data_IF_775239058548
#
_entry.id   IF_775239058548
#
_cell.length_a   1.000
_cell.length_b   1.000
_cell.length_c   1.000
_cell.angle_alpha   90.00
_cell.angle_beta   90.00
_cell.angle_gamma   90.00
#
_symmetry.space_group_name_H-M   'P 1'
#
loop_
_entity.id
_entity.type
_entity.pdbx_description
1 polymer ?
#
# COMPACT_ATOMS: atom_id res chain seq x y z
N UNK A 1 0.87 29.19 0.87
CA UNK A 1 0.70 29.12 -0.14
C UNK A 1 1.48 27.98 -0.62
N UNK A 2 1.02 27.29 -1.22
CA UNK A 2 1.44 25.62 -1.48
C UNK A 2 1.89 25.99 -2.98
N UNK A 3 3.03 25.49 -3.90
CA UNK A 3 3.29 25.39 -4.63
C UNK A 3 2.87 24.02 -5.37
N UNK A 4 2.46 23.83 -6.33
CA UNK A 4 1.71 22.28 -6.90
C UNK A 4 2.15 22.73 -8.30
N UNK A 5 2.87 21.39 -9.33
CA UNK A 5 2.33 21.80 -10.94
C UNK A 5 0.71 21.64 -10.97
N UNK A 6 0.57 22.05 -12.43
CA UNK A 6 -1.36 21.26 -12.44
C UNK A 6 -1.81 19.99 -12.17
N UNK A 7 -2.21 20.03 -11.87
CA UNK A 7 -2.55 18.52 -10.99
C UNK A 7 -4.43 18.39 -11.63
N UNK A 8 -4.86 19.51 -12.92
CA UNK A 8 -6.03 18.95 -13.92
C UNK A 8 -7.30 19.59 -12.65
N UNK A 9 -8.60 18.82 -12.77
CA UNK A 9 -9.86 18.52 -12.40
C UNK A 9 -9.49 17.82 -11.19
N UNK A 10 -9.39 18.41 -9.50
CA UNK A 10 -9.40 17.85 -8.68
C UNK A 10 -11.08 17.05 -8.23
N UNK A 11 -10.77 15.86 -8.11
CA UNK A 11 -11.90 14.90 -7.27
C UNK A 11 -11.90 14.18 -5.87
N UNK A 12 -10.48 14.39 -4.88
CA UNK A 12 -10.96 14.29 -3.61
C UNK A 12 -9.65 15.03 -3.73
N UNK A 13 -9.38 14.87 -1.86
CA UNK A 13 -8.33 15.33 -1.02
C UNK A 13 -8.29 14.36 0.08
N UNK A 14 -6.89 14.05 0.95
CA UNK A 14 -6.53 13.12 1.84
C UNK A 14 -6.07 14.34 2.61
N UNK A 15 -6.64 14.45 4.28
CA UNK A 15 -6.32 15.21 4.81
C UNK A 15 -5.69 14.56 6.27
N UNK A 16 -4.21 14.29 6.66
CA UNK A 16 -4.37 13.71 8.19
C UNK A 16 -2.92 14.15 9.09
N UNK A 17 -2.78 13.86 10.06
CA UNK A 17 -1.81 14.16 10.77
C UNK A 17 -0.82 13.04 11.41
N UNK A 18 0.27 13.02 12.06
CA UNK A 18 1.02 11.94 12.32
C UNK A 18 0.97 11.41 14.13
N UNK A 19 0.75 12.50 14.71
CA UNK A 19 0.54 12.71 15.76
C UNK A 19 -0.69 11.85 16.10
N UNK A 20 -0.88 10.39 17.26
CA UNK A 20 -1.55 10.02 17.68
C UNK A 20 -1.25 10.27 19.53
N UNK A 21 -1.19 11.43 19.82
CA UNK A 21 -1.24 12.04 21.35
C UNK A 21 -2.36 12.48 21.81
N UNK A 22 -2.66 12.02 23.11
CA UNK A 22 -3.78 12.68 23.64
C UNK A 22 -4.13 14.28 22.86
N UNK A 23 -5.60 15.38 22.72
CA UNK A 23 -5.35 16.21 22.56
C UNK A 23 -4.43 16.94 21.62
N UNK A 24 -4.33 15.73 20.63
CA UNK A 24 -3.37 16.19 19.28
C UNK A 24 -4.47 16.04 18.05
N UNK A 25 -5.81 15.95 18.22
CA UNK A 25 -6.65 15.84 16.92
C UNK A 25 -7.43 17.16 16.93
N UNK A 26 -8.31 17.38 15.99
CA UNK A 26 -8.75 18.44 16.01
C UNK A 26 -10.02 18.28 15.15
N UNK A 27 -11.46 18.96 14.84
CA UNK A 27 -12.46 18.37 14.31
C UNK A 27 -12.38 19.54 12.87
N UNK A 28 -12.50 18.84 11.64
CA UNK A 28 -12.29 19.40 9.96
C UNK A 28 -13.81 19.59 9.92
N UNK A 29 -14.22 20.98 10.16
CA UNK A 29 -15.65 21.11 9.19
C UNK A 29 -15.25 21.22 7.95
N UNK A 30 -14.32 22.15 7.28
CA UNK A 30 -14.19 21.93 5.41
C UNK A 30 -13.21 22.43 5.54
N UNK A 31 -12.27 22.19 3.91
CA UNK A 31 -11.40 23.14 3.51
C UNK A 31 -11.59 23.47 2.23
N UNK A 32 -11.41 24.62 2.04
CA UNK A 32 -11.57 25.27 0.15
C UNK A 32 -10.47 25.44 -0.21
N UNK A 33 -9.69 25.17 -1.14
CA UNK A 33 -8.91 25.09 -2.17
C UNK A 33 -8.99 26.67 -3.41
N UNK A 34 -8.22 27.58 -3.23
CA UNK A 34 -8.77 28.60 -4.47
C UNK A 34 -7.37 28.15 -4.88
N UNK A 35 -7.35 27.92 -6.91
CA UNK A 35 -6.31 27.97 -7.20
C UNK A 35 -6.35 29.49 -8.22
N UNK A 36 -4.57 29.95 -7.31
CA UNK A 36 -4.50 31.14 -7.35
C UNK A 36 -4.59 31.71 -8.60
N UNK A 37 -4.39 31.04 -9.73
CA UNK A 37 -4.29 31.12 -11.61
C UNK A 37 -5.32 31.04 -12.21
N UNK A 38 -5.99 30.26 -12.36
CA UNK A 38 -7.35 29.99 -12.58
C UNK A 38 -8.29 30.43 -12.05
N UNK A 39 -8.57 31.06 -10.31
CA UNK A 39 -9.08 31.56 -9.75
C UNK A 39 -10.25 30.57 -9.11
N UNK A 40 -10.65 29.07 -9.39
CA UNK A 40 -11.13 28.02 -9.73
C UNK A 40 -11.41 27.73 -8.14
N UNK A 41 -12.41 27.58 -7.64
CA UNK A 41 -12.58 26.78 -5.95
C UNK A 41 -12.63 25.92 -5.83
N UNK A 42 -12.40 24.92 -5.31
CA UNK A 42 -12.64 23.55 -4.47
C UNK A 42 -13.21 23.77 -2.97
N UNK A 43 -14.24 22.88 -2.70
CA UNK A 43 -14.70 23.01 -1.84
C UNK A 43 -14.62 21.35 -1.16
N UNK A 44 -14.22 20.76 0.13
CA UNK A 44 -14.30 19.83 0.50
C UNK A 44 -14.95 19.37 1.95
N UNK A 45 -15.59 19.33 2.32
CA UNK A 45 -16.87 19.20 3.23
C UNK A 45 -16.81 17.70 3.95
N UNK A 46 -16.15 17.82 5.36
CA UNK A 46 -15.50 16.98 6.32
C UNK A 46 -16.91 16.43 7.13
N UNK A 47 -16.85 17.45 7.90
CA UNK A 47 -17.85 17.66 9.29
C UNK A 47 -17.53 16.63 10.23
N UNK A 48 -15.93 16.00 10.41
CA UNK A 48 -15.48 14.72 11.22
C UNK A 48 -14.09 15.35 12.40
N UNK A 49 -14.25 14.81 13.35
CA UNK A 49 -13.14 15.03 13.91
C UNK A 49 -11.36 13.87 13.36
N UNK A 50 -10.58 14.68 13.32
CA UNK A 50 -9.23 13.56 12.89
C UNK A 50 -8.63 13.66 13.93
N UNK A 51 -9.15 12.32 14.73
CA UNK A 51 -8.57 12.30 16.48
C UNK A 51 -8.76 10.85 16.82
N UNK A 52 -7.98 9.86 17.25
CA UNK A 52 -8.27 8.53 17.90
C UNK A 52 -9.07 8.64 19.15
N UNK A 53 -8.94 9.28 19.98
CA UNK A 53 -10.06 9.56 21.37
C UNK A 53 -11.56 9.96 20.45
N UNK A 54 -12.00 10.06 19.97
CA UNK A 54 -13.39 10.96 18.94
C UNK A 54 -13.86 10.19 17.91
N UNK A 55 -15.28 9.94 18.04
CA UNK A 55 -16.10 10.12 16.66
C UNK A 55 -15.46 8.31 16.22
N UNK A 56 -14.84 7.99 15.25
CA UNK A 56 -14.40 6.61 14.42
C UNK A 56 -12.81 7.07 15.32
N UNK A 57 -12.31 6.76 15.63
CA UNK A 57 -10.87 6.90 16.10
C UNK A 57 -10.34 6.96 15.00
N UNK A 58 -10.30 7.71 13.98
CA UNK A 58 -9.15 7.85 12.42
C UNK A 58 -8.76 9.41 12.55
N UNK A 59 -7.36 9.53 12.21
CA UNK A 59 -6.74 10.33 12.01
C UNK A 59 -6.47 10.66 10.80
N UNK A 60 -6.93 9.95 9.54
CA UNK A 60 -7.44 10.53 8.64
C UNK A 60 -8.59 10.66 8.13
N UNK A 61 -8.55 11.94 6.60
CA UNK A 61 -9.84 11.61 5.93
C UNK A 61 -9.51 11.89 4.53
N UNK A 62 -10.15 11.15 3.55
CA UNK A 62 -10.22 11.55 2.40
C UNK A 62 -12.22 12.34 1.88
N UNK A 63 -11.78 12.90 0.93
CA UNK A 63 -13.05 14.06 1.25
C UNK A 63 -13.14 14.23 -0.42
N UNK A 64 -14.36 13.84 -1.01
CA UNK A 64 -14.69 14.01 -2.53
C UNK A 64 -14.41 15.47 -2.34
N UNK A 65 -14.25 16.21 -3.47
CA UNK A 65 -13.72 17.54 -4.11
C UNK A 65 -15.74 17.95 -4.35
N UNK A 66 -16.26 19.42 -4.38
CA UNK A 66 -17.15 19.92 -4.88
C UNK A 66 -16.58 21.24 -5.66
N UNK A 67 -17.10 21.63 -6.94
CA UNK A 67 -16.71 22.94 -7.41
C UNK A 67 -17.65 23.12 -8.46
N UNK A 68 -17.25 23.88 -9.36
CA UNK A 68 -17.83 24.50 -10.31
C UNK A 68 -17.05 23.47 -11.77
N UNK A 69 -15.64 22.58 -11.58
CA UNK A 69 -14.80 21.86 -12.17
C UNK A 69 -15.43 20.58 -11.96
N UNK A 70 -16.69 20.19 -11.39
CA UNK A 70 -16.85 18.75 -10.84
C UNK A 70 -18.19 18.55 -10.98
N UNK A 71 -17.81 17.54 -12.25
CA UNK A 71 -19.13 16.99 -12.98
C UNK A 71 -20.41 15.94 -11.80
N UNK A 72 -19.74 15.45 -11.01
CA UNK A 72 -20.20 14.61 -10.03
C UNK A 72 -18.70 13.92 -9.09
N UNK A 73 -20.01 14.68 -7.99
CA UNK A 73 -19.06 14.41 -6.58
C UNK A 73 -18.95 12.68 -6.14
N UNK A 74 -17.61 12.14 -6.52
CA UNK A 74 -17.44 10.64 -5.56
C UNK A 74 -18.00 10.18 -4.47
N UNK A 75 -18.33 9.44 -4.17
CA UNK A 75 -19.11 8.92 -2.84
C UNK A 75 -18.49 8.09 -2.19
N UNK A 76 -18.25 8.82 -0.82
CA UNK A 76 -17.57 8.26 0.03
C UNK A 76 -17.55 6.65 0.51
N UNK A 77 -16.96 5.72 0.54
CA UNK A 77 -17.33 4.19 0.78
C UNK A 77 -16.69 3.80 1.80
N UNK A 78 -16.88 2.52 2.45
CA UNK A 78 -16.29 1.93 2.93
C UNK A 78 -16.07 0.27 2.41
N UNK A 79 -14.34 0.19 2.68
CA UNK A 79 -13.97 -0.89 2.32
C UNK A 79 -13.57 -2.20 3.13
N UNK A 80 -14.49 -3.06 3.43
CA UNK A 80 -13.76 -4.13 4.08
C UNK A 80 -12.68 -4.94 3.50
N UNK A 81 -11.72 -5.36 4.25
CA UNK A 81 -10.66 -5.80 4.15
C UNK A 81 -9.96 -6.87 5.16
N UNK A 82 -10.04 -8.13 4.93
CA UNK A 82 -10.22 -9.29 5.37
C UNK A 82 -8.76 -9.64 5.35
N UNK A 83 -7.76 -9.44 6.07
CA UNK A 83 -6.31 -10.05 6.04
C UNK A 83 -6.35 -11.77 6.32
N UNK A 84 -5.58 -12.35 5.64
CA UNK A 84 -5.20 -13.75 6.18
C UNK A 84 -3.88 -13.98 6.75
N UNK A 85 -3.72 -14.14 7.65
CA UNK A 85 -2.67 -14.67 8.34
C UNK A 85 -2.47 -15.94 8.04
N UNK A 86 -1.19 -16.69 7.69
CA UNK A 86 -1.11 -18.35 7.52
C UNK A 86 -0.59 -18.90 8.52
N UNK A 87 -0.63 -20.49 8.36
CA UNK A 87 -0.91 -21.43 9.16
C UNK A 87 0.65 -21.86 9.73
N UNK A 88 1.63 -21.68 8.92
CA UNK A 88 3.54 -21.91 8.87
C UNK A 88 3.77 -21.35 10.46
N UNK A 89 4.91 -22.04 10.88
CA UNK A 89 4.91 -21.86 12.39
C UNK A 89 6.15 -20.63 12.03
N UNK A 90 5.59 -19.65 13.17
CA UNK A 90 6.00 -18.18 13.22
C UNK A 90 5.25 -17.44 12.69
N UNK A 91 4.25 -17.79 11.86
CA UNK A 91 3.64 -16.41 10.66
C UNK A 91 2.54 -15.56 11.38
N UNK A 92 2.70 -15.33 12.86
CA UNK A 92 2.08 -14.72 13.50
C UNK A 92 3.02 -13.03 13.74
N UNK A 93 2.53 -11.89 13.76
CA UNK A 93 3.29 -10.43 14.37
C UNK A 93 2.62 -9.69 15.29
N UNK A 94 3.89 -9.20 15.60
CA UNK A 94 3.58 -7.70 16.98
C UNK A 94 3.53 -6.79 16.04
N UNK A 95 3.95 -6.86 14.98
CA UNK A 95 4.61 -5.84 14.85
C UNK A 95 3.42 -4.60 13.91
N UNK A 96 3.09 -3.30 13.72
CA UNK A 96 1.75 -2.47 13.18
C UNK A 96 2.23 -2.73 11.68
N UNK A 97 0.99 -3.35 11.38
CA UNK A 97 0.37 -3.87 9.95
C UNK A 97 -0.02 -2.57 9.23
N UNK A 98 -0.06 -2.14 8.01
CA UNK A 98 -0.54 -0.94 7.46
C UNK A 98 -0.84 -1.69 6.23
N UNK A 99 -1.44 -0.83 5.27
CA UNK A 99 -2.18 -0.87 4.23
C UNK A 99 -2.58 -0.22 3.04
N UNK A 100 -2.74 0.28 2.20
CA UNK A 100 -3.15 0.85 0.79
C UNK A 100 -3.73 0.28 -0.22
N UNK A 101 -4.95 0.60 -0.49
CA UNK A 101 -5.63 0.42 -1.77
C UNK A 101 -5.15 1.20 -3.04
N UNK A 102 -5.43 0.58 -4.10
CA UNK A 102 -4.94 1.43 -5.36
C UNK A 102 -6.39 1.17 -5.85
N UNK A 103 -6.49 1.94 -6.88
CA UNK A 103 -7.95 2.03 -8.05
C UNK A 103 -7.70 2.68 -8.94
N UNK A 104 -8.95 2.93 -9.44
CA UNK A 104 -9.07 3.67 -11.28
C UNK A 104 -9.32 5.18 -10.50
N UNK A 105 -9.62 5.57 -9.79
CA UNK A 105 -9.12 6.44 -9.07
C UNK A 105 -8.58 7.67 -7.65
N UNK A 106 -7.09 6.63 -8.08
CA UNK A 106 -6.26 6.84 -6.59
C UNK A 106 -6.49 5.92 -5.93
N UNK A 107 -5.34 6.52 -4.59
CA UNK A 107 -4.76 5.66 -3.53
C UNK A 107 -5.89 5.73 -2.52
N UNK A 108 -5.96 4.86 -1.24
CA UNK A 108 -6.73 5.23 0.09
C UNK A 108 -4.94 5.70 1.01
N UNK A 109 -4.39 5.69 0.21
CA UNK A 109 -2.83 6.20 1.38
C UNK A 109 -3.08 5.29 2.16
N UNK A 110 -1.70 5.04 2.97
CA UNK A 110 -1.66 4.31 4.39
C UNK A 110 -2.37 4.15 5.43
N UNK A 111 -2.76 3.30 5.79
CA UNK A 111 -3.92 2.63 6.64
C UNK A 111 -3.54 1.71 7.29
N UNK A 112 -3.19 1.84 8.59
CA UNK A 112 -2.35 1.23 9.64
C UNK A 112 -3.44 0.50 10.22
N UNK A 113 -3.59 -1.20 10.38
CA UNK A 113 -4.72 -1.86 10.36
C UNK A 113 -4.91 -1.89 12.01
N UNK A 114 -5.50 -0.85 12.50
CA UNK A 114 -5.81 -1.11 14.12
C UNK A 114 -7.04 -1.79 14.88
N UNK A 115 -8.03 -0.86 14.01
CA UNK A 115 -9.36 -1.45 14.74
C UNK A 115 -9.85 -2.88 13.94
N UNK A 116 -9.98 -4.16 14.33
CA UNK A 116 -10.17 -5.25 13.69
C UNK A 116 -11.70 -5.49 14.60
N UNK A 117 -12.68 -5.95 13.51
CA UNK A 117 -14.10 -6.04 13.88
C UNK A 117 -14.09 -7.68 14.74
N UNK A 118 -13.61 -8.92 14.29
CA UNK A 118 -13.35 -9.98 14.60
C UNK A 118 -12.49 -10.22 15.93
N UNK A 119 -11.60 -9.74 15.68
CA UNK A 119 -10.34 -10.27 16.64
C UNK A 119 -9.81 -9.14 17.84
N UNK A 120 -9.42 -9.24 18.28
CA UNK A 120 -8.96 -8.59 20.08
C UNK A 120 -7.15 -8.39 19.60
N UNK A 121 -6.73 -10.17 19.25
CA UNK A 121 -5.08 -9.68 18.85
C UNK A 121 -5.18 -10.55 17.26
N UNK A 122 -4.83 -9.28 16.72
CA UNK A 122 -4.70 -9.63 15.18
C UNK A 122 -3.48 -10.02 14.84
N UNK A 123 -3.52 -10.75 13.82
CA UNK A 123 -2.83 -11.67 12.96
C UNK A 123 -1.61 -12.39 13.39
N UNK A 124 -2.39 -13.08 14.33
CA UNK A 124 -1.91 -14.38 15.06
C UNK A 124 -1.67 -15.58 14.43
N UNK A 125 -0.73 -16.96 14.74
CA UNK A 125 -0.68 -17.73 14.14
C UNK A 125 -2.44 -19.03 14.81
N UNK A 126 -2.58 -19.36 13.66
CA UNK A 126 -3.73 -20.56 13.31
C UNK A 126 -3.32 -21.60 13.23
N UNK A 127 -3.90 -22.25 14.19
CA UNK A 127 -3.95 -24.09 13.90
C UNK A 127 -5.10 -24.08 13.08
N UNK A 128 -5.38 -24.91 11.95
CA UNK A 128 -6.42 -25.27 11.15
C UNK A 128 -7.30 -25.94 11.72
N UNK A 129 -8.46 -26.06 12.47
CA UNK A 129 -9.47 -27.10 12.45
C UNK A 129 -10.02 -27.66 10.91
N UNK A 130 -9.54 -29.03 10.56
CA UNK A 130 -9.38 -28.83 9.37
C UNK A 130 -11.59 -29.49 9.25
N UNK A 131 -12.16 -28.85 9.06
CA UNK A 131 -13.22 -29.27 8.45
C UNK A 131 -13.08 -29.61 6.69
N UNK A 132 -13.36 -30.88 6.69
CA UNK A 132 -13.42 -31.05 5.19
C UNK A 132 -14.83 -30.86 4.69
N UNK A 133 -14.67 -30.26 4.00
CA UNK A 133 -16.50 -29.62 3.72
C UNK A 133 -16.76 -30.76 2.41
N UNK A 134 -17.62 -31.88 2.65
CA UNK A 134 -17.94 -33.30 1.41
C UNK A 134 -17.86 -31.78 0.00
N UNK A 135 -17.10 -33.42 -0.57
CA UNK A 135 -17.22 -32.80 -1.86
C UNK A 135 -18.51 -32.47 -2.56
N UNK A 136 -18.85 -31.80 -2.90
CA UNK A 136 -20.27 -31.13 -3.94
C UNK A 136 -20.30 -32.50 -4.83
N UNK A 137 -21.52 -33.11 -3.87
CA UNK A 137 -22.07 -34.32 -4.89
C UNK A 137 -23.13 -33.60 -6.36
N UNK A 138 -22.95 -33.98 -7.61
CA UNK A 138 -23.37 -33.31 -8.42
C UNK A 138 -25.27 -34.21 -8.17
N UNK A 139 -26.04 -33.38 -8.54
CA UNK A 139 -27.47 -33.70 -8.08
C UNK A 139 -27.77 -35.40 -8.50
N UNK A 140 -27.72 -35.66 -7.80
CA UNK A 140 -28.29 -37.27 -8.24
C UNK A 140 -30.22 -37.17 -8.41
N UNK A 141 -31.29 -38.26 -9.23
CA UNK A 141 -31.78 -38.12 -8.83
C UNK A 141 -32.88 -38.59 -7.74
N UNK A 142 -34.53 -37.90 -7.54
CA UNK A 142 -34.57 -38.25 -6.31
C UNK A 142 -35.57 -39.44 -5.85
N UNK A 143 -34.98 -40.33 -6.24
CA UNK A 143 -35.71 -41.72 -4.89
C UNK A 143 -34.48 -42.02 -3.82
N UNK A 144 -33.41 -42.02 -3.45
CA UNK A 144 -32.61 -42.35 -2.36
C UNK A 144 -32.51 -41.36 -1.44
N UNK A 145 -32.87 -40.63 -1.15
CA UNK A 145 -32.45 -39.47 0.13
C UNK A 145 -32.69 -39.59 1.14
N UNK A 146 -33.96 -40.39 1.25
CA UNK A 146 -34.68 -40.72 2.21
C UNK A 146 -34.40 -41.80 3.65
N UNK A 147 -33.32 -43.04 3.04
CA UNK A 147 -32.38 -44.04 3.66
C UNK A 147 -31.39 -43.73 4.12
N UNK A 148 -30.70 -43.24 3.98
CA UNK A 148 -29.32 -42.17 3.96
C UNK A 148 -29.54 -41.12 5.46
N UNK A 149 -30.44 -40.37 5.51
CA UNK A 149 -30.78 -39.36 6.13
C UNK A 149 -30.97 -39.80 8.03
N UNK A 150 -31.74 -40.91 7.68
CA UNK A 150 -31.92 -41.66 9.17
C UNK A 150 -30.77 -42.11 9.98
N UNK A 151 -30.32 -42.43 9.16
CA UNK A 151 -28.41 -42.89 9.79
C UNK A 151 -27.56 -42.31 10.10
N UNK A 152 -27.35 -41.26 9.81
CA UNK A 152 -26.44 -39.82 10.11
C UNK A 152 -27.33 -38.99 11.06
N UNK A 153 -28.57 -38.95 11.16
CA UNK A 153 -29.25 -38.32 12.62
C UNK A 153 -28.57 -38.74 13.67
N UNK A 154 -28.88 -40.74 13.70
CA UNK A 154 -28.19 -41.06 15.16
C UNK A 154 -26.37 -41.01 15.84
N UNK A 155 -25.84 -40.60 14.29
CA UNK A 155 -24.27 -39.75 15.28
C UNK A 155 -24.22 -38.86 15.43
N UNK A 156 -25.01 -37.93 15.12
CA UNK A 156 -24.54 -36.40 15.16
C UNK A 156 -25.37 -35.92 16.84
N UNK A 157 -26.47 -36.89 17.15
CA UNK A 157 -26.62 -36.56 18.68
C UNK A 157 -25.78 -36.92 19.53
N UNK A 158 -24.37 -37.59 19.15
CA UNK A 158 -23.70 -38.17 20.59
C UNK A 158 -22.27 -37.62 20.62
N UNK A 159 -21.78 -36.66 19.38
CA UNK A 159 -20.76 -35.75 18.98
C UNK A 159 -21.01 -34.51 19.63
N UNK A 160 -22.62 -33.74 19.41
CA UNK A 160 -22.79 -32.70 19.96
C UNK A 160 -23.05 -32.02 21.53
N UNK A 161 -22.96 -33.79 22.45
CA UNK A 161 -22.84 -33.25 23.98
C UNK A 161 -21.50 -33.51 24.33
N UNK A 162 -20.68 -32.86 23.66
CA UNK A 162 -19.03 -32.94 24.03
C UNK A 162 -18.60 -31.65 24.24
N UNK A 163 -18.53 -30.41 23.10
CA UNK A 163 -17.87 -29.62 22.92
C UNK A 163 -18.02 -27.95 23.85
N UNK A 164 -19.12 -27.97 24.67
CA UNK A 164 -19.48 -27.08 25.15
C UNK A 164 -18.71 -27.09 26.40
N UNK A 165 -17.29 -26.83 26.19
CA UNK A 165 -16.16 -26.00 27.24
C UNK A 165 -14.88 -25.70 26.57
N UNK A 166 -15.27 -24.96 25.61
CA UNK A 166 -14.26 -24.15 25.00
C UNK A 166 -14.26 -22.56 24.58
N UNK A 167 -14.04 -21.63 25.28
CA UNK A 167 -14.73 -19.75 24.51
C UNK A 167 -14.71 -19.83 23.41
N UNK A 168 -16.15 -19.47 22.92
CA UNK A 168 -16.80 -18.73 21.55
C UNK A 168 -15.67 -18.24 20.85
N UNK A 169 -15.23 -18.18 20.15
CA UNK A 169 -14.64 -17.38 19.04
C UNK A 169 -15.26 -17.33 17.73
N UNK A 170 -15.38 -16.35 17.52
CA UNK A 170 -16.92 -15.68 16.34
C UNK A 170 -15.91 -16.07 15.04
N UNK A 171 -16.77 -16.89 14.22
CA UNK A 171 -16.44 -17.39 12.69
C UNK A 171 -15.41 -16.26 12.10
N UNK A 172 -14.98 -15.93 11.23
CA UNK A 172 -15.39 -15.08 10.29
C UNK A 172 -16.09 -15.26 9.03
N UNK A 173 -16.78 -13.81 9.08
CA UNK A 173 -18.29 -13.85 8.10
C UNK A 173 -17.54 -14.07 6.68
N UNK A 174 -16.77 -14.45 5.61
CA UNK A 174 -16.34 -14.97 4.70
C UNK A 174 -15.96 -16.16 4.40
N UNK A 175 -16.32 -16.93 5.36
CA UNK A 175 -16.38 -18.54 5.63
C UNK A 175 -15.12 -19.59 5.23
N UNK A 176 -14.24 -18.46 5.31
CA UNK A 176 -12.76 -18.84 5.36
C UNK A 176 -12.00 -20.06 6.64
N UNK A 177 -11.72 -21.26 6.34
CA UNK A 177 -10.93 -22.21 7.47
C UNK A 177 -9.79 -21.24 7.65
N UNK A 178 -9.49 -20.30 8.49
CA UNK A 178 -8.37 -19.65 8.90
C UNK A 178 -8.21 -18.58 10.15
N UNK A 179 -7.55 -17.89 10.35
CA UNK A 179 -7.34 -16.70 11.65
C UNK A 179 -7.83 -15.71 10.23
N UNK A 180 -8.36 -14.86 10.39
CA UNK A 180 -8.68 -13.81 9.52
C UNK A 180 -8.92 -12.40 10.12
N UNK A 181 -8.46 -11.43 10.14
CA UNK A 181 -8.96 -10.47 10.14
C UNK A 181 -9.11 -9.24 9.63
N UNK A 182 -10.42 -8.98 10.31
CA UNK A 182 -11.33 -7.96 9.50
C UNK A 182 -11.50 -6.49 9.61
N UNK A 183 -11.29 -5.55 8.69
CA UNK A 183 -10.39 -3.83 8.81
C UNK A 183 -11.97 -3.49 8.34
N UNK A 184 -12.34 -2.03 8.19
CA UNK A 184 -13.30 -1.25 7.76
C UNK A 184 -12.00 -0.30 6.92
N UNK A 185 -11.48 0.21 5.59
CA UNK A 185 -11.47 1.29 5.28
C UNK A 185 -12.30 2.75 4.68
N UNK A 186 -12.58 3.87 5.19
CA UNK A 186 -13.28 4.26 4.82
C UNK A 186 -12.61 5.34 3.54
N UNK A 187 -12.81 5.49 2.06
CA UNK A 187 -12.61 6.33 1.61
C UNK A 187 -13.26 6.89 0.42
N UNK A 188 -12.77 7.60 -0.28
CA UNK A 188 -13.78 8.76 -1.72
C UNK A 188 -13.18 6.91 -2.57
N UNK A 189 -14.89 6.54 -3.20
CA UNK A 189 -14.61 5.80 -4.29
C UNK A 189 -14.02 5.43 -5.44
N UNK A 190 -12.93 4.27 -5.12
CA UNK A 190 -11.81 4.00 -5.50
C UNK A 190 -11.91 3.64 -7.16
N UNK A 191 -13.59 3.20 -7.64
CA UNK A 191 -13.70 2.43 -8.44
C UNK A 191 -13.35 0.86 -8.13
N UNK A 192 -12.95 0.24 -9.19
CA UNK A 192 -11.96 -0.27 -9.26
C UNK A 192 -11.17 -0.69 -8.03
N UNK A 193 -10.74 -1.74 -7.72
CA UNK A 193 -9.68 -1.75 -6.95
C UNK A 193 -8.65 -2.28 -7.80
N UNK A 194 -7.81 -2.20 -8.07
CA UNK A 194 -6.39 -2.73 -8.52
C UNK A 194 -5.10 -3.52 -8.09
N UNK A 195 -4.87 -3.18 -7.16
CA UNK A 195 -3.63 -3.33 -6.32
C UNK A 195 -3.71 -3.07 -4.89
N UNK A 196 -3.07 -3.78 -4.04
CA UNK A 196 -2.88 -3.73 -2.44
C UNK A 196 -1.55 -3.32 -2.13
N UNK A 197 -1.65 -2.26 -1.44
CA UNK A 197 0.39 -2.49 -0.96
C UNK A 197 -0.13 -2.59 0.52
N UNK A 198 0.68 -3.86 1.17
CA UNK A 198 0.48 -4.18 2.01
C UNK A 198 2.02 -4.51 3.47
N UNK A 199 2.00 -3.80 4.62
CA UNK A 199 2.98 -4.28 5.28
C UNK A 199 3.13 -4.01 6.58
N UNK A 200 4.29 -3.71 7.30
CA UNK A 200 4.16 -3.64 8.85
C UNK A 200 5.79 -2.65 8.92
N UNK A 201 6.08 -2.44 10.48
CA UNK A 201 6.98 -1.27 10.69
C UNK A 201 8.34 -1.89 11.41
N UNK A 202 8.85 -3.63 10.81
CA UNK A 202 9.25 -4.51 11.21
C UNK A 202 10.13 -3.78 13.02
N UNK A 203 9.29 -3.58 13.69
CA UNK A 203 9.57 -3.56 15.14
C UNK A 203 9.04 -4.09 16.05
N UNK A 204 9.93 -5.23 16.82
CA UNK A 204 9.02 -6.20 17.88
C UNK A 204 10.53 -7.12 17.71
N UNK A 205 10.41 -8.16 18.27
CA UNK A 205 11.40 -9.19 18.35
C UNK A 205 10.81 -10.00 17.88
N UNK A 206 9.25 -10.10 17.30
CA UNK A 206 8.63 -11.30 16.56
C UNK A 206 8.00 -10.75 15.58
N UNK A 207 8.14 -9.50 14.68
CA UNK A 207 8.00 -9.13 13.65
C UNK A 207 8.10 -9.44 12.43
N UNK A 208 8.40 -10.75 11.90
CA UNK A 208 8.12 -11.55 11.12
C UNK A 208 6.84 -12.23 10.55
N UNK A 209 6.39 -12.04 9.68
CA UNK A 209 4.60 -12.20 8.86
C UNK A 209 4.48 -12.83 7.71
N UNK A 210 3.77 -14.11 7.95
CA UNK A 210 3.66 -15.22 7.03
C UNK A 210 2.24 -14.76 6.66
N UNK A 211 1.93 -14.12 5.38
CA UNK A 211 0.27 -13.75 5.29
C UNK A 211 0.21 -14.54 3.81
N UNK A 212 -0.82 -14.91 4.00
CA UNK A 212 -1.76 -15.81 2.92
C UNK A 212 -1.84 -15.43 1.84
N UNK A 213 -3.22 -14.56 1.85
CA UNK A 213 -4.05 -12.95 0.97
C UNK A 213 -4.56 -12.34 1.59
N UNK A 214 -4.93 -11.50 0.54
CA UNK A 214 -5.93 -10.02 1.39
C UNK A 214 -7.34 -10.22 0.42
N UNK A 215 -8.31 -9.54 0.86
CA UNK A 215 -9.37 -9.98 0.34
C UNK A 215 -9.85 -8.84 0.71
N UNK A 216 -10.64 -8.02 -0.84
CA UNK A 216 -11.24 -6.55 -0.07
C UNK A 216 -12.13 -6.84 -1.16
N UNK A 217 -13.60 -5.80 -0.22
CA UNK A 217 -14.42 -6.09 -0.78
C UNK A 217 -15.68 -4.19 -0.44
N UNK A 218 -16.39 -3.92 -1.34
CA UNK A 218 -17.39 -2.46 -0.49
C UNK A 218 -17.80 -3.60 0.86
N UNK A 219 -17.91 -2.99 1.70
CA UNK A 219 -18.77 -3.25 2.91
C UNK A 219 -20.01 -3.37 2.73
N UNK A 220 -20.71 -4.32 3.21
CA UNK A 220 -22.37 -4.62 3.05
C UNK A 220 -22.83 -4.98 1.34
N UNK A 221 -21.25 -5.51 0.61
CA UNK A 221 -21.76 -6.13 -0.50
C UNK A 221 -21.21 -7.84 -0.49
N UNK A 222 -22.38 -8.55 -1.01
CA UNK A 222 -21.72 -9.72 -1.14
C UNK A 222 -20.41 -10.12 -1.17
N UNK A 223 -20.03 -11.67 -0.63
CA UNK A 223 -18.74 -12.01 -0.80
C UNK A 223 -18.45 -12.38 -2.10
N UNK A 224 -19.18 -13.09 -3.17
CA UNK A 224 -19.32 -13.12 -4.39
C UNK A 224 -18.34 -11.79 -5.41
N UNK A 225 -18.21 -10.57 -4.88
CA UNK A 225 -17.83 -9.17 -5.33
C UNK A 225 -16.70 -9.26 -4.45
N UNK A 226 -16.18 -10.09 -3.63
CA UNK A 226 -15.08 -9.95 -3.50
C UNK A 226 -13.72 -10.02 -4.04
N UNK A 227 -13.11 -9.26 -3.74
CA UNK A 227 -11.18 -9.45 -4.79
C UNK A 227 -10.02 -9.96 -4.13
N UNK A 228 -9.63 -11.64 -3.86
CA UNK A 228 -8.59 -11.82 -3.43
C UNK A 228 -7.59 -11.45 -4.12
N UNK A 229 -6.18 -11.24 -3.12
CA UNK A 229 -4.86 -10.64 -3.44
C UNK A 229 -4.08 -11.55 -3.12
N UNK A 230 -3.53 -12.70 -3.61
CA UNK A 230 -3.17 -14.00 -3.13
C UNK A 230 -0.99 -13.18 -2.88
N UNK A 231 -1.01 -13.92 -1.96
CA UNK A 231 0.60 -13.58 -1.69
C UNK A 231 1.54 -14.45 -1.38
N UNK A 232 1.38 -15.73 -0.07
CA UNK A 232 1.64 -16.81 0.37
C UNK A 232 3.57 -16.40 0.34
N UNK A 233 3.78 -15.24 1.20
CA UNK A 233 5.12 -15.00 1.43
C UNK A 233 5.00 -14.36 2.83
N UNK A 234 6.57 -14.65 3.04
CA UNK A 234 7.04 -14.20 4.43
C UNK A 234 6.78 -12.40 3.97
N UNK A 235 6.58 -12.02 5.07
CA UNK A 235 7.12 -9.89 5.18
C UNK A 235 8.15 -10.14 6.43
N UNK A 236 9.56 -10.51 6.28
CA UNK A 236 10.65 -10.47 7.55
C UNK A 236 11.48 -10.07 6.70
N UNK A 237 13.13 -9.47 7.76
CA UNK A 237 14.11 -9.12 6.86
C UNK A 237 15.19 -10.43 7.10
N UNK A 238 14.61 -11.70 7.67
CA UNK A 238 15.61 -12.29 7.66
C UNK A 238 14.94 -13.66 7.21
N UNK A 239 13.56 -13.69 6.54
CA UNK A 239 13.08 -14.80 6.10
C UNK A 239 12.98 -14.75 4.64
N UNK A 240 12.53 -15.76 3.38
CA UNK A 240 12.26 -15.10 2.29
C UNK A 240 13.39 -14.36 1.52
N UNK A 241 12.42 -13.64 0.78
CA UNK A 241 13.38 -12.93 0.08
C UNK A 241 13.84 -11.22 1.02
N UNK A 242 13.66 -10.88 2.46
CA UNK A 242 13.88 -10.29 2.92
C UNK A 242 12.87 -8.89 2.99
N UNK A 243 11.90 -9.12 2.24
CA UNK A 243 10.81 -7.75 1.59
C UNK A 243 9.84 -7.74 3.41
N UNK A 244 9.55 -6.81 3.75
CA UNK A 244 8.52 -6.17 4.84
C UNK A 244 7.01 -5.60 4.38
N UNK A 245 7.03 -4.90 3.07
CA UNK A 245 6.01 -4.58 2.41
C UNK A 245 6.38 -5.34 0.97
N UNK A 246 4.74 -5.60 0.79
CA UNK A 246 4.32 -5.94 -0.73
C UNK A 246 3.60 -5.08 -1.79
N UNK A 247 3.54 -5.57 -2.40
CA UNK A 247 2.58 -4.94 -3.82
C UNK A 247 1.60 -6.11 -4.42
N UNK A 248 0.58 -6.37 -4.17
CA UNK A 248 -0.62 -7.02 -4.50
C UNK A 248 -1.30 -6.66 -5.72
N UNK A 249 -1.70 -7.62 -6.91
CA UNK A 249 -2.38 -7.60 -7.67
C UNK A 249 -3.90 -8.45 -7.39
N UNK A 250 -4.88 -8.48 -8.05
CA UNK A 250 -6.07 -9.36 -7.92
C UNK A 250 -5.83 -10.85 -8.52
N UNK A 251 -6.24 -11.61 -7.49
CA UNK A 251 -6.04 -13.14 -8.38
C UNK A 251 -6.77 -13.21 -10.02
N UNK A 252 -6.02 -14.57 -10.96
CA UNK A 252 -6.52 -14.09 -12.18
C UNK A 252 -5.50 -12.85 -12.90
N UNK A 253 -5.34 -11.89 -12.00
CA UNK A 253 -3.93 -10.88 -12.79
C UNK A 253 -2.88 -11.23 -13.11
N UNK A 254 -1.99 -11.19 -14.01
CA UNK A 254 -0.35 -11.90 -14.05
C UNK A 254 0.42 -10.61 -13.44
N UNK A 255 0.80 -11.15 -11.97
CA UNK A 255 1.79 -9.82 -10.91
C UNK A 255 2.97 -9.61 -12.49
N UNK A 256 3.53 -10.59 -13.10
CA UNK A 256 4.81 -10.23 -13.86
C UNK A 256 4.26 -9.43 -15.45
N UNK A 257 2.88 -9.43 -16.05
CA UNK A 257 2.34 -8.52 -17.04
C UNK A 257 2.08 -6.89 -16.51
N UNK A 258 2.12 -7.25 -15.14
CA UNK A 258 2.07 -5.86 -14.84
C UNK A 258 3.21 -4.66 -14.57
N UNK A 259 4.43 -5.49 -14.46
CA UNK A 259 5.85 -5.39 -14.15
C UNK A 259 6.15 -4.53 -15.26
N UNK A 260 6.98 -3.40 -15.44
CA UNK A 260 7.96 -2.85 -16.18
C UNK A 260 8.99 -2.22 -15.88
N UNK A 261 9.66 -1.91 -16.69
CA UNK A 261 11.02 -1.68 -16.39
C UNK A 261 11.76 -0.12 -16.40
N UNK A 262 12.12 0.43 -15.30
CA UNK A 262 12.42 2.00 -14.95
C UNK A 262 13.98 1.61 -15.02
N UNK A 263 14.52 2.75 -16.31
CA UNK A 263 16.58 2.93 -15.83
C UNK A 263 16.20 4.53 -15.29
N UNK A 264 17.19 4.33 -14.41
CA UNK A 264 17.57 5.15 -13.90
C UNK A 264 18.56 5.78 -14.21
N UNK A 265 18.83 7.24 -14.39
CA UNK A 265 20.35 7.63 -14.91
C UNK A 265 20.82 8.73 -13.43
N UNK A 266 21.52 8.89 -12.67
CA UNK A 266 21.52 9.79 -11.63
C UNK A 266 22.88 10.06 -11.35
N UNK A 267 22.90 11.41 -11.65
CA UNK A 267 24.02 12.13 -11.93
C UNK A 267 24.20 13.19 -11.09
N UNK A 268 25.81 12.67 -10.20
CA UNK A 268 26.21 13.26 -8.90
C UNK A 268 26.81 14.41 -9.86
N UNK A 269 27.11 15.83 -8.75
CA UNK A 269 27.53 17.20 -9.98
C UNK A 269 28.52 17.22 -9.47
N UNK A 270 29.29 18.35 -10.20
CA UNK A 270 30.95 18.40 -10.29
C UNK A 270 31.39 19.46 -9.48
N UNK A 271 31.27 19.73 -7.81
CA UNK A 271 31.68 19.85 -6.94
C UNK A 271 32.18 19.15 -5.86
N UNK A 272 33.44 20.20 -5.23
CA UNK A 272 34.31 19.44 -4.93
C UNK A 272 33.33 18.84 -3.09
N UNK A 273 33.86 17.67 -3.07
CA UNK A 273 32.84 16.52 -1.87
C UNK A 273 31.82 16.28 -2.23
N UNK A 274 31.26 16.18 -3.70
CA UNK A 274 30.00 15.59 -3.93
C UNK A 274 29.76 14.28 -3.83
N UNK A 275 30.79 13.35 -3.88
CA UNK A 275 30.41 12.22 -3.78
C UNK A 275 29.82 11.92 -2.47
N UNK A 276 29.37 10.28 -2.32
CA UNK A 276 28.48 9.97 -1.37
C UNK A 276 29.00 8.35 -1.12
N UNK A 277 29.54 7.32 -0.10
CA UNK A 277 29.21 6.41 0.44
C UNK A 277 28.00 5.74 0.39
N UNK A 278 26.76 6.73 0.44
CA UNK A 278 25.51 6.25 1.30
C UNK A 278 25.01 5.35 0.40
N UNK A 279 23.73 4.62 1.00
CA UNK A 279 23.10 3.51 -0.20
C UNK A 279 21.77 4.85 -0.75
N UNK A 280 21.78 4.65 -1.92
CA UNK A 280 20.75 5.93 -2.57
C UNK A 280 19.41 4.95 -2.73
N UNK A 281 18.56 5.58 -2.17
CA UNK A 281 17.07 5.00 -2.64
C UNK A 281 15.59 6.02 -3.28
N UNK A 282 14.85 5.46 -3.98
CA UNK A 282 14.14 5.92 -4.98
C UNK A 282 12.77 5.94 -5.13
N UNK A 283 11.70 6.43 -5.28
CA UNK A 283 10.38 6.57 -5.18
C UNK A 283 9.53 7.05 -6.06
N UNK A 284 8.93 6.34 -7.02
CA UNK A 284 8.51 7.37 -7.99
C UNK A 284 6.88 7.34 -7.93
N UNK A 285 6.20 8.42 -8.21
CA UNK A 285 4.83 8.63 -8.27
C UNK A 285 4.24 9.36 -9.77
N UNK A 286 2.83 8.44 -10.28
CA UNK A 286 2.52 8.92 -11.45
C UNK A 286 1.74 8.56 -11.41
N UNK A 287 0.48 8.59 -12.89
CA UNK A 287 -1.18 8.58 -12.66
C UNK A 287 -1.99 7.41 -12.08
N UNK A 288 -1.28 5.92 -11.75
CA UNK A 288 -1.85 5.18 -11.32
C UNK A 288 -1.21 5.06 -9.79
N UNK A 289 -0.54 5.46 -9.21
CA UNK A 289 0.01 5.54 -7.97
C UNK A 289 1.33 5.98 -7.89
N UNK A 290 1.98 5.00 -6.49
CA UNK A 290 3.36 5.10 -6.10
C UNK A 290 3.86 4.21 -6.36
N UNK A 291 5.44 3.90 -6.88
CA UNK A 291 5.71 2.93 -6.36
C UNK A 291 6.63 2.52 -4.87
N UNK A 292 6.83 1.23 -4.23
CA UNK A 292 7.61 1.20 -2.99
C UNK A 292 8.54 1.72 -3.15
N UNK A 293 9.45 2.59 -1.82
CA UNK A 293 10.69 3.35 -1.67
C UNK A 293 11.48 1.64 -1.42
N UNK A 294 12.58 2.44 -1.97
CA UNK A 294 13.58 1.21 -2.36
C UNK A 294 14.79 1.18 -2.74
N UNK A 295 16.31 1.02 -2.37
CA UNK A 295 17.64 1.03 -2.65
C UNK A 295 18.03 0.63 -4.48
N UNK A 296 18.72 1.47 -4.32
CA UNK A 296 19.19 1.34 -5.55
C UNK A 296 20.65 0.14 -5.62
N UNK A 297 20.78 -0.81 -5.43
CA UNK A 297 21.59 -1.66 -5.09
C UNK A 297 22.17 -2.61 -5.93
N UNK A 298 21.86 -2.71 -7.11
CA UNK A 298 22.53 -3.43 -8.29
C UNK A 298 22.92 -2.16 -9.58
N UNK A 299 24.45 -1.97 -9.73
CA UNK A 299 24.51 -0.76 -10.73
C UNK A 299 24.33 -1.40 -11.80
N UNK A 300 23.85 -1.40 -13.04
CA UNK A 300 24.05 -1.33 -14.51
C UNK A 300 25.29 -0.80 -15.04
N UNK A 301 26.26 -0.02 -14.28
CA UNK A 301 27.74 -0.01 -14.73
C UNK A 301 28.83 -0.99 -14.63
N UNK A 302 28.11 -1.31 -13.58
CA UNK A 302 29.44 -2.56 -13.13
C UNK A 302 30.56 -1.81 -12.23
N UNK A 303 29.98 -1.11 -11.92
CA UNK A 303 31.41 -0.58 -11.09
C UNK A 303 30.99 -0.46 -9.32
N UNK A 304 32.33 -0.87 -8.89
CA UNK A 304 32.84 -1.15 -7.34
C UNK A 304 31.96 0.05 -6.49
N UNK A 305 32.39 1.57 -6.90
CA UNK A 305 31.82 2.37 -6.33
C UNK A 305 30.81 3.40 -7.07
N UNK A 306 30.01 3.41 -6.82
CA UNK A 306 28.95 4.55 -7.08
C UNK A 306 28.83 5.93 -6.80
N UNK A 307 28.06 6.89 -7.27
CA UNK A 307 27.76 8.35 -6.96
C UNK A 307 29.10 8.98 -6.60
N UNK A 308 29.98 9.19 -7.25
CA UNK A 308 31.01 9.73 -7.66
C UNK A 308 31.06 11.22 -8.18
N UNK A 309 31.99 12.22 -7.95
CA UNK A 309 31.62 13.75 -8.05
C UNK A 309 31.65 13.57 -9.67
N UNK A 310 30.69 14.45 -10.92
CA UNK A 310 30.94 14.48 -12.29
C UNK A 310 30.26 13.14 -12.71
N UNK A 311 29.93 11.98 -12.02
CA UNK A 311 29.72 10.64 -12.65
C UNK A 311 28.04 10.80 -12.92
N UNK A 312 27.30 9.51 -14.05
CA UNK A 312 26.01 9.33 -14.37
C UNK A 312 26.49 7.45 -13.85
N UNK A 313 25.65 7.24 -12.74
CA UNK A 313 25.03 6.10 -12.39
C UNK A 313 23.86 5.18 -12.69
N UNK A 314 24.10 4.14 -13.47
CA UNK A 314 23.05 3.93 -14.16
C UNK A 314 22.10 2.37 -13.48
N UNK A 315 20.73 2.52 -13.11
CA UNK A 315 20.33 1.13 -12.28
C UNK A 315 18.65 0.96 -12.92
N UNK A 316 18.62 0.13 -12.81
CA UNK A 316 17.41 -0.77 -13.68
C UNK A 316 16.44 -1.39 -12.22
N UNK A 317 15.41 -0.70 -12.47
CA UNK A 317 14.16 -1.44 -11.20
C UNK A 317 13.18 -1.75 -11.89
N UNK A 318 12.85 -3.10 -11.90
CA UNK A 318 11.32 -3.67 -12.39
C UNK A 318 10.19 -4.00 -11.38
N UNK A 319 9.11 -2.69 -11.51
CA UNK A 319 8.52 -2.95 -10.73
C UNK A 319 6.53 -2.36 -11.23
N UNK A 320 6.06 -2.70 -10.86
CA UNK A 320 4.69 -1.78 -10.99
C UNK A 320 4.16 -0.49 -12.37
N UNK A 321 3.67 -0.75 -12.84
CA UNK A 321 3.24 0.40 -14.15
C UNK A 321 2.75 1.31 -13.17
N UNK A 322 3.27 2.46 -13.07
CA UNK A 322 2.71 3.18 -12.35
C UNK A 322 1.36 4.91 -13.32
N UNK A 323 1.80 4.31 -15.07
CA UNK A 323 1.54 5.18 -15.74
C UNK A 323 2.57 6.27 -15.47
N UNK A 324 1.94 7.69 -16.74
CA UNK A 324 3.46 8.78 -16.32
C UNK A 324 3.90 9.63 -15.32
N UNK A 325 4.99 9.36 -14.90
CA UNK A 325 5.91 10.04 -14.12
C UNK A 325 5.25 11.32 -14.01
N UNK A 326 5.20 11.82 -12.42
CA UNK A 326 5.11 12.96 -12.37
C UNK A 326 5.74 14.02 -11.10
N UNK A 327 6.68 12.79 -10.31
CA UNK A 327 7.42 13.39 -9.11
C UNK A 327 8.05 12.25 -8.73
N UNK A 328 9.44 12.36 -8.67
CA UNK A 328 10.52 11.23 -7.83
C UNK A 328 10.70 11.74 -6.45
N UNK A 329 10.85 10.72 -5.72
CA UNK A 329 11.42 11.32 -4.17
C UNK A 329 13.32 10.37 -4.54
N UNK A 330 14.14 11.18 -4.02
CA UNK A 330 15.24 10.94 -4.35
C UNK A 330 16.01 10.72 -2.39
N UNK A 331 16.82 9.62 -2.44
CA UNK A 331 17.55 10.57 -1.19
C UNK A 331 18.38 9.46 -0.74
N UNK A 332 18.93 9.50 0.42
CA UNK A 332 19.78 7.93 0.76
C UNK A 332 19.66 7.87 2.75
N UNK A 333 20.85 6.83 2.50
CA UNK A 333 20.19 6.51 4.03
C UNK A 333 21.15 7.07 5.21
N UNK A 334 22.26 8.22 4.78
CA UNK A 334 22.91 9.00 5.30
C UNK A 334 23.99 8.19 6.55
N UNK A 335 24.26 6.93 5.89
CA UNK A 335 25.01 6.22 6.80
C UNK A 335 26.68 6.33 6.29
N UNK A 336 27.70 6.54 6.98
CA UNK A 336 29.54 6.61 6.86
C UNK A 336 30.10 8.23 7.09
N UNK A 337 30.62 8.85 7.42
CA UNK A 337 31.72 10.17 7.58
C UNK A 337 31.32 10.70 6.14
N UNK A 338 30.67 11.93 6.13
CA UNK A 338 30.72 12.61 5.00
C UNK A 338 29.36 12.15 3.88
N UNK A 339 28.75 11.73 4.55
CA UNK A 339 27.58 11.41 3.78
C UNK A 339 26.65 11.89 3.05
N UNK A 340 26.97 13.59 2.91
CA UNK A 340 26.74 14.20 2.30
C UNK A 340 26.63 14.41 0.37
N UNK A 341 25.31 14.59 0.05
CA UNK A 341 25.77 14.00 -1.77
C UNK A 341 24.95 15.44 -2.46
N UNK A 342 25.99 15.49 -3.24
CA UNK A 342 25.67 16.87 -4.39
C UNK A 342 24.91 16.37 -5.35
N UNK A 343 23.61 16.03 -5.56
CA UNK A 343 22.53 15.61 -6.38
C UNK A 343 22.20 16.42 -7.81
N UNK A 344 23.21 16.37 -8.69
CA UNK A 344 22.76 17.28 -9.99
C UNK A 344 21.46 17.19 -10.35
N UNK A 345 21.41 15.98 -11.17
CA UNK A 345 19.99 15.45 -11.78
C UNK A 345 19.40 14.41 -12.14
N UNK A 346 18.44 13.35 -12.28
CA UNK A 346 17.92 11.92 -12.44
C UNK A 346 17.01 12.09 -13.46
N UNK A 347 17.52 11.10 -14.09
CA UNK A 347 17.01 10.97 -16.11
C UNK A 347 16.56 9.70 -15.35
N UNK A 348 14.82 9.24 -15.67
CA UNK A 348 14.84 7.96 -15.94
C UNK A 348 13.78 8.11 -17.30
N UNK A 349 14.02 6.72 -17.64
CA UNK A 349 13.63 5.88 -18.51
C UNK A 349 12.62 5.04 -18.92
N UNK A 350 11.65 5.21 -19.14
CA UNK A 350 10.65 3.72 -19.34
C UNK A 350 10.19 3.47 -20.54
N UNK A 351 10.98 2.39 -20.98
CA UNK A 351 10.73 1.66 -22.63
C UNK A 351 9.18 1.68 -23.09
N UNK A 352 8.56 0.99 -22.12
CA UNK A 352 7.06 0.08 -22.18
C UNK A 352 5.91 1.71 -22.60
N UNK A 353 6.36 2.35 -22.01
CA UNK A 353 5.92 4.30 -22.57
C UNK A 353 6.56 4.93 -23.13
N UNK A 354 7.86 4.80 -24.05
CA UNK A 354 8.14 5.52 -24.97
C UNK A 354 8.55 6.47 -24.53
N UNK A 355 8.94 6.47 -23.04
CA UNK A 355 9.05 8.26 -22.45
C UNK A 355 10.31 8.26 -21.86
N UNK A 356 11.02 9.45 -21.68
CA UNK A 356 12.18 9.80 -20.45
C UNK A 356 11.86 10.90 -20.18
N UNK A 357 12.25 10.88 -18.45
CA UNK A 357 11.55 12.09 -17.28
C UNK A 357 12.97 12.60 -17.02
N UNK A 358 13.06 13.71 -16.72
CA UNK A 358 13.93 14.77 -16.34
C UNK A 358 13.97 15.56 -15.49
N UNK A 359 14.70 15.37 -13.73
CA UNK A 359 14.17 15.62 -12.94
C UNK A 359 15.38 16.17 -12.92
N UNK A 360 15.44 17.70 -12.43
CA UNK A 360 16.42 18.61 -12.00
C UNK A 360 16.62 19.12 -10.47
N UNK A 361 17.67 18.51 -9.74
CA UNK A 361 18.01 18.75 -8.58
C UNK A 361 18.76 19.69 -7.89
N UNK A 362 19.51 19.96 -8.20
CA UNK A 362 21.51 20.71 -7.86
C UNK A 362 20.82 21.30 -6.38
N UNK A 363 21.46 20.07 -5.81
CA UNK A 363 21.48 20.59 -3.95
C UNK A 363 22.52 19.70 -3.65
N UNK A 364 22.57 19.82 -2.49
CA UNK A 364 23.06 18.81 -1.23
C UNK A 364 21.93 18.29 -0.73
N UNK A 365 21.61 16.98 -0.85
CA UNK A 365 21.42 15.88 0.30
C UNK A 365 22.38 15.93 0.91
N UNK A 366 21.94 16.69 2.25
CA UNK A 366 22.91 16.65 3.86
C UNK A 366 22.16 17.06 5.01
N UNK A 367 22.48 16.24 5.60
CA UNK A 367 22.09 17.01 7.21
C UNK A 367 22.74 17.95 7.71
N UNK A 368 24.32 18.61 7.65
CA UNK A 368 24.85 19.61 7.87
C UNK A 368 24.87 20.56 6.54
N UNK A 369 24.29 20.24 5.93
CA UNK A 369 24.18 21.34 4.56
C UNK A 369 22.33 21.98 4.12
N UNK A 370 22.06 22.88 3.31
CA UNK A 370 20.88 23.17 2.79
C UNK A 370 20.40 23.26 3.30
N UNK A 371 18.94 22.46 3.70
CA UNK A 371 17.54 22.48 4.55
C UNK A 371 17.60 21.25 5.73
N UNK A 372 19.06 21.38 5.75
CA UNK A 372 19.32 19.53 6.36
C UNK A 372 18.44 17.88 6.18
N UNK A 373 17.74 18.44 4.99
CA UNK A 373 17.24 17.28 3.73
C UNK A 373 18.39 16.04 3.64
N UNK A 374 17.85 14.60 3.93
CA UNK A 374 19.02 13.70 2.61
C UNK A 374 18.31 13.08 1.91
N UNK A 375 16.70 13.50 1.89
CA UNK A 375 15.77 13.12 0.21
C UNK A 375 14.84 14.56 0.23
N UNK A 376 14.58 14.50 -1.16
CA UNK A 376 13.81 15.55 -1.56
C UNK A 376 12.70 14.79 -2.37
N UNK A 377 11.67 15.48 -2.67
CA UNK A 377 10.71 15.13 -3.50
C UNK A 377 10.85 16.29 -4.84
N UNK A 378 10.75 15.64 -6.08
CA UNK A 378 11.10 16.92 -7.41
C UNK A 378 10.00 16.27 -8.52
N UNK A 379 9.66 17.47 -8.93
CA UNK A 379 8.75 17.03 -9.93
C UNK A 379 9.33 16.78 -11.15
N UNK A 380 9.02 16.40 -12.73
CA UNK A 380 9.88 16.30 -14.19
C UNK A 380 9.69 17.75 -14.47
N UNK A 381 10.49 17.96 -15.00
CA UNK A 381 10.73 19.24 -15.51
C UNK A 381 10.23 19.06 -17.37
N UNK A 382 10.94 18.06 -18.05
CA UNK A 382 10.74 17.54 -19.26
C UNK A 382 10.31 16.11 -19.61
N UNK A 383 9.10 16.42 -20.16
CA UNK A 383 9.14 14.80 -20.95
C UNK A 383 9.37 14.86 -22.40
N UNK A 384 10.51 13.72 -22.65
CA UNK A 384 10.67 13.45 -24.11
C UNK A 384 10.15 11.98 -24.66
N UNK A 385 9.75 12.41 -25.40
CA UNK A 385 9.32 10.44 -26.27
C UNK A 385 10.76 10.32 -26.88
N UNK A 386 10.61 8.59 -26.58
CA UNK A 386 12.11 8.03 -26.62
C UNK A 386 11.48 6.93 -27.82
N UNK A 387 12.11 6.57 -29.30
CA UNK A 387 12.41 5.84 -29.83
C UNK A 387 11.93 4.49 -29.00
N UNK A 388 11.18 3.35 -29.51
CA UNK A 388 10.78 1.94 -28.62
C UNK A 388 11.82 1.18 -29.19
#
# INVERSE_FOLDING_TARGET
>A
MIELPDLGALYKIRIWHEKRAAFSGWHLTKLTLLQTVTKVKYNFKCGRWLDINEEDHEIVREIPAEGPLVDSVLPVVRYRVTVCTGTVSGSGTDARVFLCLFGDRGDTGERFLVECKNNVNKFEKGNVSIFLLPPVQQPVTSSEYNIQQLRLASSKSREYSKERSKGDRRECDCGIAGIADDFIIEAVSLKQVRRVRIGHDGKGGGCGWYMDKVIVREDGKPETESLEFPCDRWFDRNEDDGHIIRELVPAGGSQNLSSISYHFQIKTGDVSGASSDSRVLVKLYGEKGDTIKQFLLVSDNDVADNFERSRVDHFTINTIDIGNINKLLIGHDNVGLRAGWFLANVVVQVPAHGKQYMFPINRWLCKDACDGKVEVEVYSSEVKTIEK
#
